data_IF_288788872467
#
_entry.id   IF_288788872467
#
_cell.length_a   1.000
_cell.length_b   1.000
_cell.length_c   1.000
_cell.angle_alpha   90.00
_cell.angle_beta   90.00
_cell.angle_gamma   90.00
#
_symmetry.space_group_name_H-M   'P 1'
#
loop_
_entity.id
_entity.type
_entity.pdbx_description
1 polymer ?
#
# COMPACT_ATOMS: atom_id res chain seq x y z
N UNK A 1 -9.10 5.84 -7.75
CA UNK A 1 -7.93 5.67 -7.22
C UNK A 1 -7.55 6.46 -6.26
N UNK A 2 -6.98 6.07 -5.30
CA UNK A 2 -6.17 7.17 -3.87
C UNK A 2 -6.78 8.57 -4.51
N UNK A 3 -6.17 9.18 -5.68
CA UNK A 3 -6.77 10.71 -6.15
C UNK A 3 -7.95 11.18 -5.90
N UNK A 4 -9.16 10.21 -5.81
CA UNK A 4 -10.61 10.81 -5.93
C UNK A 4 -11.23 10.72 -5.04
N UNK A 5 -10.68 10.45 -3.63
CA UNK A 5 -10.50 10.64 -2.50
C UNK A 5 -9.99 11.43 -1.01
N UNK A 6 -8.56 11.88 -1.98
CA UNK A 6 -7.49 12.58 -1.53
C UNK A 6 -6.91 13.84 -2.24
N UNK A 7 -6.81 15.02 -2.03
CA UNK A 7 -6.15 15.88 -2.92
C UNK A 7 -4.90 16.53 -2.27
N UNK A 8 -4.54 15.53 -0.76
CA UNK A 8 -3.43 16.23 -0.76
C UNK A 8 -2.09 15.07 -1.40
N UNK A 9 -1.14 16.12 -1.34
CA UNK A 9 0.08 16.12 -2.64
C UNK A 9 0.57 14.81 -2.25
N UNK A 10 1.41 14.08 -0.55
CA UNK A 10 1.71 13.41 -0.13
C UNK A 10 1.23 12.49 -0.02
N UNK A 11 -0.15 12.08 0.01
CA UNK A 11 -0.89 11.19 0.61
C UNK A 11 -1.09 10.05 -1.06
N UNK A 12 -1.24 11.26 -2.00
CA UNK A 12 -0.73 10.51 -3.35
C UNK A 12 0.34 10.00 -3.72
N UNK A 13 1.51 10.58 -3.78
CA UNK A 13 3.17 10.06 -3.81
C UNK A 13 3.01 8.59 -2.63
N UNK A 14 2.17 8.71 -1.52
CA UNK A 14 2.62 7.58 -1.05
C UNK A 14 2.27 6.37 -1.14
N UNK A 15 0.79 6.80 -1.99
CA UNK A 15 -0.11 5.92 -2.30
C UNK A 15 0.56 5.20 -3.70
N UNK A 16 1.25 5.60 -4.40
CA UNK A 16 2.17 5.55 -5.45
C UNK A 16 3.54 4.41 -5.20
N UNK A 17 3.87 4.74 -3.81
CA UNK A 17 5.23 4.62 -3.62
C UNK A 17 5.30 2.75 -2.31
N UNK A 18 3.63 2.63 -1.98
CA UNK A 18 3.28 2.18 -0.74
C UNK A 18 4.22 0.83 -0.81
N UNK A 19 4.16 -0.18 -1.96
CA UNK A 19 4.73 -1.21 -1.40
C UNK A 19 6.12 -1.36 -1.85
N UNK A 20 6.97 -0.21 -2.69
CA UNK A 20 8.52 0.00 -3.22
C UNK A 20 9.68 -0.38 -1.86
N UNK A 21 9.04 -0.52 -0.73
CA UNK A 21 10.15 -0.97 0.30
C UNK A 21 10.26 -2.29 0.37
N UNK A 22 9.44 -2.93 0.15
CA UNK A 22 8.97 -4.35 -0.02
C UNK A 22 9.12 -5.10 -1.42
N UNK A 23 9.03 -4.40 -2.29
CA UNK A 23 9.25 -5.03 -3.75
C UNK A 23 9.82 -4.78 -4.75
N UNK A 24 11.26 -3.81 -4.29
CA UNK A 24 12.37 -3.50 -5.16
C UNK A 24 13.34 -3.06 -4.08
N UNK A 25 14.13 -2.55 -4.40
CA UNK A 25 15.43 -2.36 -3.88
C UNK A 25 15.69 -0.46 -3.47
N UNK A 26 14.80 0.30 -3.70
CA UNK A 26 14.63 1.67 -2.81
C UNK A 26 14.45 1.60 -1.12
N UNK A 27 15.25 2.67 -1.01
CA UNK A 27 15.36 2.55 0.39
C UNK A 27 14.94 3.67 0.80
N UNK A 28 14.30 3.79 2.16
CA UNK A 28 13.85 4.76 3.54
C UNK A 28 15.02 6.56 3.02
N UNK A 29 15.87 6.04 2.61
CA UNK A 29 17.22 7.19 2.69
C UNK A 29 16.77 8.13 1.35
N UNK A 30 16.66 7.10 0.25
CA UNK A 30 16.46 7.59 -1.42
C UNK A 30 15.13 7.95 -1.07
N UNK A 31 13.82 7.40 -0.47
CA UNK A 31 12.86 8.04 -0.71
C UNK A 31 13.12 9.80 0.35
N UNK A 32 13.10 9.42 1.42
CA UNK A 32 13.44 10.55 2.32
C UNK A 32 14.31 11.86 1.28
N UNK A 33 15.32 11.75 0.58
CA UNK A 33 16.26 12.78 -0.16
C UNK A 33 14.75 13.34 -1.39
N UNK A 34 14.19 12.13 -2.42
CA UNK A 34 13.32 12.88 -3.19
C UNK A 34 12.51 13.40 -2.82
N UNK A 35 11.49 12.73 -1.85
CA UNK A 35 9.99 13.68 -1.38
C UNK A 35 9.92 14.07 0.06
N UNK A 36 11.02 13.88 0.50
CA UNK A 36 11.03 14.33 2.21
C UNK A 36 10.57 13.13 3.20
N UNK A 37 11.00 13.68 4.44
CA UNK A 37 10.86 12.71 5.89
C UNK A 37 9.33 12.77 6.07
N UNK A 38 8.59 13.23 5.78
CA UNK A 38 7.09 12.61 5.81
C UNK A 38 6.54 11.57 4.71
N UNK A 39 6.81 11.63 3.76
CA UNK A 39 6.30 10.87 2.82
C UNK A 39 7.28 9.37 3.15
N UNK A 40 8.69 9.42 2.98
CA UNK A 40 9.25 8.32 3.76
C UNK A 40 8.83 7.26 5.01
N UNK A 41 8.58 8.27 6.16
CA UNK A 41 7.69 7.74 7.04
C UNK A 41 6.59 6.92 6.69
N UNK A 42 5.68 7.60 5.89
CA UNK A 42 4.46 6.84 5.79
C UNK A 42 4.68 5.59 4.80
N UNK A 43 5.51 5.63 3.91
CA UNK A 43 5.42 4.66 3.23
C UNK A 43 6.41 3.29 4.22
N UNK A 44 7.38 3.69 5.27
CA UNK A 44 7.97 2.71 5.77
C UNK A 44 6.91 2.38 6.52
N UNK A 45 5.90 3.15 7.26
CA UNK A 45 4.57 2.35 7.85
C UNK A 45 4.06 1.71 7.18
N UNK A 46 3.50 1.76 6.05
CA UNK A 46 2.69 0.96 4.81
C UNK A 46 3.69 -0.63 5.03
N UNK A 47 4.45 -0.56 5.10
CA UNK A 47 5.95 -1.26 4.89
C UNK A 47 5.58 -2.59 6.56
N UNK A 48 5.50 -4.31 5.83
CA UNK A 48 5.41 -5.24 6.83
C UNK A 48 6.49 -5.39 7.57
N UNK A 49 7.77 -5.26 6.90
CA UNK A 49 9.07 -5.83 7.64
C UNK A 49 9.62 -4.68 8.40
N UNK A 50 9.69 -5.04 9.64
CA UNK A 50 10.20 -4.31 10.58
C UNK A 50 11.17 -5.09 11.09
N UNK A 51 12.41 -4.40 12.26
CA UNK A 51 13.78 -5.20 12.50
C UNK A 51 13.35 -6.72 11.85
N UNK A 52 14.03 -7.01 10.65
CA UNK A 52 14.10 -8.73 9.88
C UNK A 52 12.65 -9.46 10.49
N UNK A 53 11.98 -8.65 10.99
CA UNK A 53 10.55 -9.43 10.97
C UNK A 53 9.21 -8.95 10.17
N UNK A 54 8.92 -9.93 9.68
CA UNK A 54 7.24 -9.66 8.60
C UNK A 54 6.21 -9.44 9.60
N UNK A 55 5.68 -8.85 10.16
CA UNK A 55 3.92 -8.95 10.68
C UNK A 55 3.04 -9.07 10.24
N UNK A 56 2.11 -9.35 11.06
CA UNK A 56 0.79 -9.84 10.23
C UNK A 56 0.20 -8.37 9.39
N UNK A 57 -0.82 -8.69 8.49
CA UNK A 57 -1.48 -7.23 7.46
C UNK A 57 -2.41 -6.46 8.82
N UNK A 58 -3.21 -8.04 10.00
CA UNK A 58 -4.24 -7.32 11.10
C UNK A 58 -3.31 -6.08 11.95
N UNK A 59 -1.93 -6.89 12.32
CA UNK A 59 -1.05 -5.96 12.90
C UNK A 59 -0.66 -4.59 12.75
N UNK A 60 -0.50 -4.79 11.07
CA UNK A 60 0.01 -3.31 10.77
C UNK A 60 -1.15 -2.32 11.16
N UNK A 61 -2.45 -3.08 10.31
CA UNK A 61 -3.77 -2.01 10.69
C UNK A 61 -3.82 -1.44 12.11
N UNK A 62 -3.68 -2.39 12.72
CA UNK A 62 -3.79 -2.30 14.36
C UNK A 62 -3.00 -1.07 14.69
N UNK A 63 -1.89 -1.07 14.06
CA UNK A 63 -0.91 0.08 15.05
C UNK A 63 -1.04 1.27 13.92
N UNK A 64 -1.67 1.05 12.41
CA UNK A 64 -2.00 2.33 11.89
C UNK A 64 -3.12 3.29 12.49
N UNK A 65 -4.14 2.17 12.93
CA UNK A 65 -5.71 3.27 13.92
C UNK A 65 -5.15 3.38 14.98
N UNK A 66 -4.13 2.30 15.96
CA UNK A 66 -3.52 3.38 17.12
C UNK A 66 -3.28 5.04 16.90
N UNK A 67 -2.43 4.79 16.25
CA UNK A 67 -1.83 5.97 15.43
C UNK A 67 -2.79 7.21 14.91
N UNK A 68 -3.95 6.90 14.45
CA UNK A 68 -4.84 7.32 13.61
C UNK A 68 -4.58 7.99 12.40
N UNK A 69 -3.47 7.17 11.76
CA UNK A 69 -3.24 7.26 10.45
C UNK A 69 -4.35 7.40 9.31
N UNK A 70 -5.23 7.70 9.12
CA UNK A 70 -6.54 7.47 8.45
C UNK A 70 -6.29 7.20 7.38
N UNK A 71 -5.33 8.40 6.63
CA UNK A 71 -5.03 8.20 5.12
C UNK A 71 -4.19 7.02 4.75
N UNK A 72 -3.48 5.89 5.68
CA UNK A 72 -2.34 4.84 5.34
C UNK A 72 -3.49 4.00 5.18
N UNK A 73 -4.63 3.79 5.97
CA UNK A 73 -6.06 2.78 6.12
C UNK A 73 -6.33 2.71 4.74
N UNK A 74 -6.70 3.79 4.60
CA UNK A 74 -7.33 4.44 3.09
C UNK A 74 -6.28 4.01 2.01
N UNK A 75 -5.35 3.87 2.39
CA UNK A 75 -4.18 3.52 0.85
C UNK A 75 -4.37 1.86 1.13
N UNK A 76 -4.11 1.21 2.13
CA UNK A 76 -4.49 -0.35 2.09
C UNK A 76 -5.59 -1.01 1.97
N UNK A 77 -6.74 -0.22 1.96
CA UNK A 77 -7.83 -0.11 1.93
C UNK A 77 -8.07 -0.55 0.12
N UNK A 78 -7.70 0.30 -0.58
CA UNK A 78 -7.87 0.91 -1.86
C UNK A 78 -6.64 -0.59 -2.46
N UNK A 79 -5.72 -0.65 -2.60
CA UNK A 79 -4.98 -1.80 -2.23
C UNK A 79 -5.73 -3.03 -2.69
N UNK A 80 -6.18 -3.13 -1.29
CA UNK A 80 -6.82 -4.71 -1.33
C UNK A 80 -8.35 -4.67 -2.33
N UNK A 81 -9.00 -3.41 -2.13
CA UNK A 81 -10.08 -3.39 -3.24
C UNK A 81 -9.68 -4.05 -4.06
N UNK A 82 -8.52 -3.42 -5.28
CA UNK A 82 -8.38 -3.47 -6.42
C UNK A 82 -7.71 -4.29 -6.69
N UNK A 83 -6.58 -5.26 -5.83
CA UNK A 83 -6.27 -7.06 -5.94
C UNK A 83 -7.37 -7.78 -6.00
N UNK A 84 -8.39 -7.59 -5.20
CA UNK A 84 -9.87 -8.38 -5.07
C UNK A 84 -10.60 -8.64 -6.19
N UNK A 85 -10.85 -6.62 -7.04
CA UNK A 85 -11.53 -6.84 -7.57
C UNK A 85 -11.35 -7.16 -9.39
N UNK A 86 -9.35 -7.51 -9.78
CA UNK A 86 -8.72 -7.96 -10.49
C UNK A 86 -9.11 -9.55 -10.81
N UNK A 87 -8.64 -10.13 -9.13
CA UNK A 87 -8.84 -11.51 -9.07
C UNK A 87 -10.25 -11.92 -9.46
N UNK A 88 -11.08 -11.78 -8.82
CA UNK A 88 -12.58 -11.98 -9.61
C UNK A 88 -12.63 -11.71 -10.68
N UNK A 89 -12.08 -10.68 -12.04
CA UNK A 89 -12.40 -10.47 -12.93
C UNK A 89 -11.31 -11.58 -13.97
N UNK A 90 -10.04 -11.95 -13.58
CA UNK A 90 -9.60 -13.18 -14.25
C UNK A 90 -10.05 -14.38 -13.91
N UNK A 91 -10.53 -14.67 -12.16
CA UNK A 91 -11.79 -16.01 -12.31
C UNK A 91 -12.19 -15.87 -13.16
N UNK A 92 -13.04 -15.26 -13.61
CA UNK A 92 -14.45 -15.20 -14.76
C UNK A 92 -14.02 -15.36 -15.87
N UNK A 93 -12.40 -15.19 -16.71
CA UNK A 93 -12.41 -14.93 -17.65
C UNK A 93 -11.71 -16.18 -17.66
N UNK A 94 -11.07 -16.87 -16.69
CA UNK A 94 -10.31 -17.83 -16.71
C UNK A 94 -11.40 -19.03 -17.29
N UNK A 95 -12.69 -19.33 -16.30
CA UNK A 95 -13.55 -20.10 -16.30
C UNK A 95 -14.85 -19.90 -17.81
N UNK A 96 -14.39 -18.77 -18.91
CA UNK A 96 -15.38 -18.75 -19.87
C UNK A 96 -14.12 -19.48 -20.77
N UNK A 97 -12.70 -19.35 -20.76
CA UNK A 97 -11.75 -20.22 -21.25
C UNK A 97 -12.22 -21.35 -21.37
N UNK A 98 -12.14 -22.32 -19.84
CA UNK A 98 -12.24 -23.95 -19.71
C UNK A 98 -13.17 -24.39 -20.30
N UNK A 99 -14.16 -23.70 -20.56
CA UNK A 99 -15.67 -24.46 -21.39
C UNK A 99 -15.68 -23.97 -22.63
N UNK A 100 -14.66 -23.61 -23.09
CA UNK A 100 -14.49 -24.24 -24.79
C UNK A 100 -13.90 -25.40 -25.05
#
# INVERSE_FOLDING_TARGET
MVSDYSSETDTIITAILHDTLEDTKLTKERIRYEFGANIAEQVSDLTRVRDNKKISAMEMIQILRSQNKTELLLIKLFDRFHNNYNYIHQTSSQKARNNI
#
